data_IF_366662300607
#
_entry.id   IF_366662300607
#
_cell.length_a   1.000
_cell.length_b   1.000
_cell.length_c   1.000
_cell.angle_alpha   90.00
_cell.angle_beta   90.00
_cell.angle_gamma   90.00
#
_symmetry.space_group_name_H-M   'P 1'
#
loop_
_entity.id
_entity.type
_entity.pdbx_description
1 polymer ?
#
# COMPACT_ATOMS: atom_id res chain seq x y z
N UNK A 1 -3.08 -10.32 19.17
CA UNK A 1 -1.87 -8.89 18.80
C UNK A 1 -0.67 -9.79 17.93
N UNK A 2 -0.48 -11.48 18.20
CA UNK A 2 0.73 -12.02 17.85
C UNK A 2 0.86 -12.07 15.50
N UNK A 3 -0.34 -11.92 15.54
CA UNK A 3 -0.66 -11.65 13.67
C UNK A 3 0.21 -10.69 13.04
N UNK A 4 -0.12 -9.55 13.68
CA UNK A 4 0.60 -8.19 13.65
C UNK A 4 1.65 -8.76 12.96
N UNK A 5 2.10 -8.93 14.59
CA UNK A 5 3.79 -9.31 14.29
C UNK A 5 4.11 -9.61 13.68
N UNK A 6 3.56 -11.09 13.26
CA UNK A 6 4.11 -11.79 11.97
C UNK A 6 4.38 -11.10 10.81
N UNK A 7 3.11 -10.28 10.69
CA UNK A 7 3.25 -9.53 9.47
C UNK A 7 4.19 -8.42 9.44
N UNK A 8 4.56 -7.58 10.77
CA UNK A 8 5.60 -6.88 10.41
C UNK A 8 7.24 -7.59 10.02
N UNK A 9 7.15 -8.83 11.14
CA UNK A 9 8.65 -9.26 10.84
C UNK A 9 8.53 -10.33 9.53
N UNK A 10 7.55 -10.85 8.72
CA UNK A 10 7.68 -10.48 7.14
C UNK A 10 7.99 -9.40 6.33
N UNK A 11 7.36 -8.11 6.45
CA UNK A 11 8.24 -6.65 5.67
C UNK A 11 9.26 -6.80 6.13
N UNK A 12 9.79 -6.67 7.24
CA UNK A 12 10.91 -6.74 7.78
C UNK A 12 12.30 -7.83 6.73
N UNK A 13 12.27 -8.86 7.63
CA UNK A 13 12.93 -10.26 6.59
C UNK A 13 12.68 -10.02 5.12
N UNK A 14 11.42 -9.45 4.44
CA UNK A 14 11.43 -9.65 2.62
C UNK A 14 12.66 -7.92 2.17
N UNK A 15 12.55 -6.94 3.40
CA UNK A 15 13.18 -5.88 3.00
C UNK A 15 14.85 -6.19 3.09
N UNK A 16 14.81 -6.89 4.41
CA UNK A 16 16.55 -7.54 4.63
C UNK A 16 17.16 -8.30 3.61
N UNK A 17 16.11 -9.29 3.18
CA UNK A 17 16.44 -10.39 2.29
C UNK A 17 16.64 -9.47 0.35
N UNK A 18 15.90 -8.64 0.42
CA UNK A 18 16.25 -7.31 -0.80
C UNK A 18 17.27 -7.22 -0.62
N UNK A 19 18.24 -6.42 0.49
CA UNK A 19 19.58 -5.54 0.40
C UNK A 19 20.84 -6.62 0.39
N UNK A 20 19.75 -8.05 0.57
CA UNK A 20 21.62 -8.71 0.67
C UNK A 20 21.69 -9.08 -0.56
N UNK A 21 20.42 -9.48 -1.15
CA UNK A 21 20.72 -10.03 -2.57
C UNK A 21 20.82 -9.39 -3.29
N UNK A 22 20.96 -7.68 -3.18
CA UNK A 22 20.13 -6.74 -4.82
C UNK A 22 21.68 -6.26 -5.21
N UNK A 23 21.94 -6.45 -6.58
CA UNK A 23 22.27 -5.51 -7.50
C UNK A 23 21.06 -4.65 -8.02
N UNK A 24 21.61 -3.02 -7.40
CA UNK A 24 20.77 -2.53 -7.57
C UNK A 24 19.75 -2.06 -9.07
N UNK A 25 20.36 -2.72 -9.78
CA UNK A 25 19.89 -2.25 -11.03
C UNK A 25 18.89 -3.28 -11.76
N UNK A 26 19.77 -4.61 -11.05
CA UNK A 26 18.91 -6.11 -11.44
C UNK A 26 17.57 -6.15 -10.56
N UNK A 27 17.19 -5.65 -9.46
CA UNK A 27 16.44 -5.36 -8.24
C UNK A 27 15.47 -4.59 -9.18
N UNK A 28 15.22 -3.47 -9.76
CA UNK A 28 14.58 -2.98 -10.53
C UNK A 28 13.93 -3.16 -11.32
N UNK A 29 14.30 -4.13 -12.30
CA UNK A 29 13.76 -5.03 -13.28
C UNK A 29 13.28 -6.01 -12.93
N UNK A 30 13.64 -6.69 -12.16
CA UNK A 30 13.43 -8.09 -11.42
C UNK A 30 11.48 -7.72 -10.71
N UNK A 31 11.53 -6.87 -10.08
CA UNK A 31 10.32 -6.50 -9.07
C UNK A 31 9.06 -5.64 -10.06
N UNK A 32 9.63 -5.20 -11.16
CA UNK A 32 8.81 -4.43 -12.02
C UNK A 32 8.75 -5.32 -13.34
N UNK A 33 9.03 -6.45 -13.69
CA UNK A 33 8.88 -7.88 -14.37
C UNK A 33 8.54 -8.85 -13.78
N UNK A 34 8.42 -8.79 -12.00
CA UNK A 34 7.66 -10.07 -11.60
C UNK A 34 6.11 -9.86 -10.97
N UNK A 35 5.30 -11.45 -11.11
CA UNK A 35 3.97 -10.63 -10.67
C UNK A 35 4.02 -10.30 -9.19
N UNK A 36 4.85 -9.93 -8.23
CA UNK A 36 4.84 -9.39 -6.80
C UNK A 36 4.26 -8.10 -6.91
N UNK A 37 4.69 -7.25 -7.74
CA UNK A 37 4.24 -6.17 -7.95
C UNK A 37 2.48 -5.98 -8.23
N UNK A 38 2.22 -6.10 -8.85
CA UNK A 38 0.57 -6.36 -9.38
C UNK A 38 0.06 -7.22 -8.42
N UNK A 39 0.17 -8.45 -8.05
CA UNK A 39 -0.26 -9.15 -6.79
C UNK A 39 -0.43 -7.92 -5.42
N UNK A 40 0.46 -7.11 -5.27
CA UNK A 40 0.41 -6.57 -3.80
C UNK A 40 -0.32 -5.22 -4.20
N UNK A 41 -0.34 -4.56 -5.01
CA UNK A 41 -1.14 -3.47 -5.98
C UNK A 41 -2.42 -3.96 -5.54
N UNK A 42 -2.84 -5.51 -6.22
CA UNK A 42 -4.37 -5.89 -6.54
C UNK A 42 -4.99 -6.04 -5.19
N UNK A 43 -4.01 -6.71 -3.97
CA UNK A 43 -4.35 -6.66 -2.41
C UNK A 43 -4.54 -5.23 -1.91
N UNK A 44 -3.51 -4.37 -1.93
CA UNK A 44 -4.03 -3.05 -1.58
C UNK A 44 -5.60 -2.27 -2.17
N UNK A 45 -5.51 -2.27 -3.35
CA UNK A 45 -6.72 -1.74 -3.93
C UNK A 45 -8.00 -2.67 -2.83
N UNK A 46 -8.21 -4.14 -3.22
CA UNK A 46 -9.06 -4.62 -2.79
C UNK A 46 -9.45 -4.58 -1.20
N UNK A 47 -8.32 -4.54 -0.42
CA UNK A 47 -8.62 -4.48 0.86
C UNK A 47 -9.12 -2.89 0.75
N UNK A 48 -8.96 -1.81 -0.07
CA UNK A 48 -9.05 -0.33 0.08
C UNK A 48 -10.59 -0.29 -0.47
N UNK A 49 -11.05 -0.83 -1.33
CA UNK A 49 -12.45 -0.97 -1.68
C UNK A 49 -13.49 -1.61 -1.32
N UNK A 50 -13.31 -2.72 -0.78
CA UNK A 50 -13.99 -3.81 -0.15
C UNK A 50 -13.94 -3.85 1.57
N UNK A 51 -13.07 -3.11 2.03
CA UNK A 51 -13.40 -2.72 3.75
C UNK A 51 -13.05 -2.07 3.86
N UNK A 52 -12.45 -0.64 3.85
CA UNK A 52 -11.77 0.40 4.28
C UNK A 52 -12.84 1.62 3.40
N UNK A 53 -13.43 1.30 2.49
CA UNK A 53 -14.73 2.11 1.81
C UNK A 53 -15.99 2.11 2.25
N UNK A 54 -16.73 0.65 2.33
CA UNK A 54 -17.50 0.59 3.06
C UNK A 54 -18.08 0.70 4.70
N UNK A 55 -16.45 0.27 5.56
CA UNK A 55 -16.45 0.66 6.86
C UNK A 55 -16.24 2.72 6.86
N UNK A 56 -15.88 3.16 6.26
CA UNK A 56 -15.55 4.58 6.50
C UNK A 56 -17.17 4.97 6.14
N UNK A 57 -17.83 4.24 4.95
CA UNK A 57 -19.08 4.91 4.97
C UNK A 57 -20.26 4.50 5.26
N UNK A 58 -20.20 3.09 7.09
CA UNK A 58 -21.20 2.83 7.06
C UNK A 58 -21.86 3.45 8.19
N UNK A 59 -21.63 4.75 8.94
CA UNK A 59 -21.99 5.12 9.99
C UNK A 59 -21.75 7.28 9.51
N UNK A 60 -21.74 7.44 8.40
CA UNK A 60 -21.03 8.80 8.18
C UNK A 60 -22.20 9.84 7.84
N UNK A 61 -22.56 10.92 8.09
CA UNK A 61 -23.09 11.48 7.67
C UNK A 61 -22.65 12.39 6.08
N UNK A 62 -23.74 12.77 5.28
CA UNK A 62 -22.91 12.99 3.56
C UNK A 62 -21.85 13.97 3.98
N UNK A 63 -21.91 14.68 4.94
CA UNK A 63 -21.16 15.84 4.89
C UNK A 63 -19.60 15.33 5.64
N UNK A 64 -19.63 14.21 6.72
CA UNK A 64 -18.47 13.36 6.95
C UNK A 64 -18.38 12.36 5.90
N UNK A 65 -18.86 12.10 5.30
CA UNK A 65 -18.56 11.36 4.02
C UNK A 65 -17.49 12.21 3.04
N UNK A 66 -18.01 13.19 2.66
CA UNK A 66 -17.11 14.05 2.20
C UNK A 66 -15.88 14.73 2.24
N UNK A 67 -15.97 14.36 3.05
CA UNK A 67 -14.37 14.91 3.94
C UNK A 67 -13.23 13.65 4.18
N UNK A 68 -14.21 12.22 4.58
CA UNK A 68 -13.72 11.25 4.31
C UNK A 68 -12.57 10.86 3.01
N UNK A 69 -13.95 11.25 1.76
CA UNK A 69 -13.24 11.18 0.48
C UNK A 69 -12.11 12.04 0.06
N UNK A 70 -12.30 13.37 0.58
CA UNK A 70 -11.43 14.02 0.27
C UNK A 70 -9.68 14.02 1.22
N UNK A 71 -10.28 13.14 2.17
CA UNK A 71 -8.85 12.69 3.58
C UNK A 71 -8.30 11.28 2.17
N UNK A 72 -9.02 10.77 1.78
CA UNK A 72 -8.70 9.83 0.45
C UNK A 72 -7.93 10.02 -0.70
N UNK A 73 -8.31 11.43 -0.65
CA UNK A 73 -7.43 12.26 -2.43
C UNK A 73 -6.42 12.71 -1.56
N UNK A 74 -6.37 13.03 -1.07
CA UNK A 74 -4.97 13.76 -0.20
C UNK A 74 -3.80 12.84 -0.11
N UNK A 75 -4.52 11.72 0.30
CA UNK A 75 -3.17 10.92 0.66
C UNK A 75 -3.25 9.80 -0.47
N UNK A 76 -3.52 10.20 -1.55
CA UNK A 76 -3.38 9.34 -2.91
C UNK A 76 -2.36 10.70 -3.52
N UNK A 77 -2.63 12.07 -3.42
CA UNK A 77 -1.67 13.23 -3.34
C UNK A 77 -0.50 13.27 -3.01
N UNK A 78 -0.59 13.21 -2.02
CA UNK A 78 0.56 12.44 -1.00
C UNK A 78 1.75 11.25 -1.79
N UNK A 79 1.15 10.53 -2.03
CA UNK A 79 1.57 8.91 -2.66
C UNK A 79 2.40 9.77 -4.29
N UNK A 80 1.58 10.82 -4.77
CA UNK A 80 1.62 10.97 -6.22
C UNK A 80 3.14 12.12 -6.25
N UNK A 81 2.75 12.54 -5.19
CA UNK A 81 3.96 14.08 -4.78
C UNK A 81 5.36 12.87 -4.34
N UNK A 82 5.50 12.18 -3.91
CA UNK A 82 6.37 11.36 -3.16
C UNK A 82 7.04 10.57 -4.72
N UNK A 83 6.11 9.98 -5.68
CA UNK A 83 6.46 9.47 -6.60
C UNK A 83 7.14 10.24 -7.99
N UNK A 84 7.17 11.88 -7.61
CA UNK A 84 7.35 13.14 -8.48
C UNK A 84 9.12 13.27 -8.13
N UNK A 85 9.17 12.81 -6.66
CA UNK A 85 10.74 13.13 -6.28
C UNK A 85 11.85 11.98 -6.06
N UNK A 86 10.68 10.39 -5.90
CA UNK A 86 11.52 9.48 -6.10
C UNK A 86 12.12 9.10 -7.40
#
# INVERSE_FOLDING_TARGET
MSIQLVTALGALSGCALSLCVADPSALADATSSSWILPFTAGGFIYIATVSVIPELLENSSTGQSLREILALLLGIFMMYLISMYE
#
